data_IF_447382745568
#
_entry.id   IF_447382745568
#
_cell.length_a   1.000
_cell.length_b   1.000
_cell.length_c   1.000
_cell.angle_alpha   90.00
_cell.angle_beta   90.00
_cell.angle_gamma   90.00
#
_symmetry.space_group_name_H-M   'P 1'
#
loop_
_entity.id
_entity.type
_entity.pdbx_description
1 polymer ?
#
# COMPACT_ATOMS: atom_id res chain seq x y z
N UNK A 1 -7.37 20.79 -9.51
CA UNK A 1 -7.17 19.22 -9.80
C UNK A 1 -8.87 18.49 -9.10
N UNK A 2 -9.68 18.41 -9.51
CA UNK A 2 -10.71 17.90 -9.67
C UNK A 2 -10.96 16.76 -10.57
N UNK A 3 -10.46 15.20 -9.97
CA UNK A 3 -10.50 13.92 -10.31
C UNK A 3 -9.24 13.19 -10.43
N UNK A 4 -8.35 13.39 -9.76
CA UNK A 4 -7.42 12.61 -9.67
C UNK A 4 -7.60 10.92 -9.24
N UNK A 5 -8.50 10.15 -10.25
CA UNK A 5 -8.69 9.06 -9.78
C UNK A 5 -7.30 8.25 -9.87
N UNK A 6 -6.44 8.29 -10.18
CA UNK A 6 -5.24 7.24 -10.07
C UNK A 6 -4.34 7.41 -8.79
N UNK A 7 -4.56 9.13 -8.05
CA UNK A 7 -4.01 8.66 -6.39
C UNK A 7 -5.23 8.35 -5.61
N UNK A 8 -6.38 8.60 -5.89
CA UNK A 8 -7.37 7.71 -4.98
C UNK A 8 -6.69 6.08 -4.93
N UNK A 9 -6.78 5.40 -6.29
CA UNK A 9 -6.76 4.03 -6.52
C UNK A 9 -5.66 3.58 -5.98
N UNK A 10 -4.34 4.56 -5.69
CA UNK A 10 -3.46 4.51 -4.91
C UNK A 10 -3.23 4.23 -3.53
N UNK A 11 -3.94 5.12 -3.38
CA UNK A 11 -4.26 4.99 -1.54
C UNK A 11 -4.98 3.80 -1.22
N UNK A 12 -5.78 2.94 -2.29
CA UNK A 12 -6.85 2.18 -2.21
C UNK A 12 -5.85 1.00 -1.83
N UNK A 13 -4.88 0.81 -2.99
CA UNK A 13 -3.60 -0.02 -2.80
C UNK A 13 -2.85 -0.24 -1.73
N UNK A 14 -2.58 1.17 -1.37
CA UNK A 14 -1.78 1.46 -0.28
C UNK A 14 -2.14 0.80 1.22
N UNK A 15 -3.54 1.04 1.28
CA UNK A 15 -4.86 0.00 2.77
C UNK A 15 -4.56 -1.13 2.38
N UNK A 16 -4.74 -2.01 1.31
CA UNK A 16 -4.99 -3.18 1.16
C UNK A 16 -3.56 -3.79 1.13
N UNK A 17 -2.33 -3.36 0.68
CA UNK A 17 -1.23 -3.57 0.91
C UNK A 17 -0.70 -3.78 2.96
N UNK A 18 -1.47 -2.74 3.27
CA UNK A 18 -1.31 -2.75 4.78
C UNK A 18 -2.04 -3.63 5.43
N UNK A 19 -3.19 -4.12 4.77
CA UNK A 19 -4.14 -5.20 5.73
C UNK A 19 -3.29 -6.62 5.24
N UNK A 20 -2.78 -6.53 4.05
CA UNK A 20 -1.21 -7.83 3.38
C UNK A 20 -0.65 -8.12 4.75
N UNK A 21 0.20 -6.77 5.20
CA UNK A 21 1.01 -6.77 5.99
C UNK A 21 0.42 -7.90 7.21
N UNK A 22 -0.20 -7.38 7.88
CA UNK A 22 -1.49 -7.75 9.09
C UNK A 22 -1.80 -9.61 8.91
N UNK A 23 -1.93 -9.56 7.85
CA UNK A 23 -2.36 -11.33 7.67
C UNK A 23 -0.98 -11.76 7.25
N UNK A 24 0.00 -11.79 6.59
CA UNK A 24 0.92 -12.00 6.42
C UNK A 24 1.82 -12.10 7.93
N UNK A 25 1.78 -11.72 8.55
CA UNK A 25 2.71 -11.78 10.11
C UNK A 25 2.10 -13.06 10.86
N UNK A 26 0.06 -12.43 11.15
CA UNK A 26 -0.45 -13.45 11.42
C UNK A 26 0.35 -15.03 11.11
N UNK A 27 1.07 -15.22 9.67
CA UNK A 27 1.22 -16.49 9.04
C UNK A 27 2.53 -17.36 9.32
N UNK A 28 3.43 -15.90 9.75
CA UNK A 28 4.59 -16.33 10.22
C UNK A 28 5.49 -16.02 8.60
N UNK A 29 4.86 -15.28 7.60
CA UNK A 29 5.61 -15.67 6.72
C UNK A 29 6.66 -13.81 6.60
N UNK A 30 7.05 -13.88 7.57
CA UNK A 30 7.67 -12.22 7.65
C UNK A 30 8.33 -11.36 6.65
N UNK A 31 9.23 -12.20 5.97
CA UNK A 31 9.86 -11.68 4.55
C UNK A 31 8.70 -11.30 3.66
N UNK A 32 7.53 -11.79 3.65
CA UNK A 32 6.74 -11.31 2.39
C UNK A 32 5.58 -10.27 3.05
N UNK A 33 5.54 -9.90 4.05
CA UNK A 33 5.27 -8.95 5.06
C UNK A 33 6.50 -7.48 5.19
N UNK A 34 7.52 -8.08 5.25
CA UNK A 34 8.52 -7.05 5.24
C UNK A 34 8.42 -6.13 3.60
N UNK A 35 8.54 -7.52 2.25
CA UNK A 35 8.05 -6.51 1.06
C UNK A 35 6.48 -5.86 0.64
N UNK A 36 5.43 -5.98 1.74
CA UNK A 36 4.30 -5.68 1.54
C UNK A 36 4.63 -4.58 1.60
N UNK A 37 5.15 -4.23 2.89
CA UNK A 37 5.65 -2.64 3.46
C UNK A 37 6.26 -2.01 2.98
N UNK A 38 7.08 -2.68 2.23
CA UNK A 38 8.07 -1.66 1.04
C UNK A 38 6.83 -1.28 0.12
N UNK A 39 6.34 -2.00 -0.02
CA UNK A 39 5.31 -1.89 -1.97
C UNK A 39 4.08 -0.57 -1.09
N UNK A 40 3.69 -0.92 0.31
CA UNK A 40 3.02 -0.05 0.99
C UNK A 40 3.32 1.17 1.09
N UNK A 41 4.33 1.48 1.40
CA UNK A 41 5.52 2.64 1.32
C UNK A 41 5.00 3.64 0.21
N UNK A 42 5.72 2.79 -1.24
CA UNK A 42 5.92 2.97 -2.29
C UNK A 42 4.53 3.69 -3.17
N UNK A 43 3.41 2.89 -2.55
CA UNK A 43 2.04 2.82 -3.38
C UNK A 43 1.26 4.23 -2.47
N UNK A 44 1.81 4.71 -1.35
CA UNK A 44 1.49 6.24 -0.64
C UNK A 44 2.15 7.17 -0.86
N UNK A 45 3.54 7.17 -1.18
CA UNK A 45 4.33 7.88 -1.92
C UNK A 45 3.40 8.47 -3.10
N UNK A 46 3.43 7.14 -4.30
CA UNK A 46 2.86 7.45 -5.37
C UNK A 46 0.94 8.02 -5.37
N UNK A 47 0.69 8.00 -3.93
CA UNK A 47 -0.77 8.63 -3.96
C UNK A 47 -0.51 10.00 -3.53
N UNK A 48 0.45 9.94 -2.90
CA UNK A 48 0.40 11.38 -2.69
C UNK A 48 1.02 12.33 -3.18
N UNK A 49 2.27 11.63 -3.75
CA UNK A 49 2.68 12.88 -4.99
C UNK A 49 1.53 12.92 -6.34
N UNK A 50 0.56 12.44 -6.71
CA UNK A 50 -0.43 12.66 -7.30
C UNK A 50 -1.40 13.06 -7.56
N UNK A 51 -1.52 13.50 -5.51
CA UNK A 51 -2.43 14.17 -5.27
C UNK A 51 -3.07 15.58 -5.75
#
# INVERSE_FOLDING_TARGET
MTGNWTAVAMAFVALFLVGGIVSFLKQGLKKGAVLLAVLAALATTAAVLWW
#
